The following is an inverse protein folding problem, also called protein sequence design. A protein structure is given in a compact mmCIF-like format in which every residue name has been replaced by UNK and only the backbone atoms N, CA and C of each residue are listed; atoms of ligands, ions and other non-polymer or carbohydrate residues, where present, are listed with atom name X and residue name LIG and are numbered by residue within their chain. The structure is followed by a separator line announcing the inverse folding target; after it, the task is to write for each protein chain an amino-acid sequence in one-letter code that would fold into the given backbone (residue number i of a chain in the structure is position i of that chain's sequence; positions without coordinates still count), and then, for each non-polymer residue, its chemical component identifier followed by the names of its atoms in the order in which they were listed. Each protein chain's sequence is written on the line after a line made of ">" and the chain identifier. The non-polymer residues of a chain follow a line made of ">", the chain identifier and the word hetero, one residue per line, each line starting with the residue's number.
data_IF_916088389487
#
_entry.id   IF_916088389487
#
_cell.length_a   1.000
_cell.length_b   1.000
_cell.length_c   1.000
_cell.angle_alpha   90.00
_cell.angle_beta   90.00
_cell.angle_gamma   90.00
#
_symmetry.space_group_name_H-M   'P 1'
#
loop_
_entity.id
_entity.type
_entity.pdbx_description
1 polymer ?
#
# COMPACT_ATOMS: atom_id res chain seq x y z
N UNK A 1 12.95 2.85 39.96
CA UNK A 1 13.02 3.18 38.40
C UNK A 1 14.75 3.17 38.37
N UNK A 2 15.45 2.76 39.32
CA UNK A 2 16.88 2.42 39.34
C UNK A 2 17.26 1.06 38.66
N UNK A 3 16.05 -0.03 39.35
CA UNK A 3 15.93 -1.51 38.88
C UNK A 3 15.86 -2.03 37.58
N UNK A 4 15.13 -1.32 36.71
CA UNK A 4 14.71 -1.58 35.62
C UNK A 4 15.42 -1.40 34.54
N UNK A 5 17.08 -0.27 34.29
CA UNK A 5 17.24 -0.02 33.43
C UNK A 5 18.95 -0.32 34.07
N UNK A 6 19.99 -0.80 32.75
CA UNK A 6 21.09 -0.86 33.10
C UNK A 6 22.22 0.06 32.02
N UNK A 7 23.18 0.53 32.38
CA UNK A 7 24.16 1.03 31.32
C UNK A 7 25.17 -0.07 30.83
N UNK A 8 25.45 -0.56 29.51
CA UNK A 8 26.04 -1.19 28.94
C UNK A 8 26.94 -0.81 28.24
N UNK A 9 28.73 -1.07 29.09
CA UNK A 9 29.97 -1.01 28.44
C UNK A 9 30.56 -1.41 27.22
N UNK A 10 30.01 -2.33 26.94
CA UNK A 10 30.77 -3.56 26.26
C UNK A 10 30.88 -2.93 24.93
N UNK A 11 32.12 -3.11 24.05
CA UNK A 11 32.17 -2.31 22.68
C UNK A 11 31.68 -3.84 22.00
N UNK A 12 31.17 -2.70 20.34
CA UNK A 12 30.83 -3.73 19.45
C UNK A 12 31.63 -5.08 19.57
N UNK A 13 33.36 -5.11 19.41
CA UNK A 13 34.20 -5.99 19.76
C UNK A 13 34.12 -7.17 20.55
N UNK A 14 33.76 -6.67 21.23
CA UNK A 14 33.28 -7.75 22.51
C UNK A 14 31.82 -8.21 22.86
N UNK A 15 31.18 -7.84 22.11
CA UNK A 15 29.68 -8.50 21.72
C UNK A 15 30.03 -9.36 20.54
N UNK A 16 30.51 -8.80 19.09
CA UNK A 16 31.30 -9.80 18.75
C UNK A 16 31.56 -10.99 18.71
N UNK A 17 32.59 -10.50 19.87
CA UNK A 17 33.59 -12.16 20.52
C UNK A 17 32.79 -12.87 21.04
N UNK A 18 31.31 -12.30 22.07
CA UNK A 18 30.50 -13.85 22.97
C UNK A 18 29.53 -14.02 21.86
N UNK A 19 29.13 -13.17 20.24
CA UNK A 19 28.42 -13.90 19.37
C UNK A 19 28.99 -15.29 19.07
N UNK A 20 30.37 -15.30 18.69
CA UNK A 20 30.90 -16.33 18.49
C UNK A 20 31.17 -17.52 19.47
N UNK A 21 31.57 -16.79 20.45
CA UNK A 21 31.60 -17.85 21.59
C UNK A 21 30.37 -18.82 22.19
N UNK A 22 29.35 -17.78 22.26
CA UNK A 22 27.91 -18.37 23.06
C UNK A 22 26.99 -18.55 21.22
N UNK A 23 26.48 -19.97 20.83
CA UNK A 23 25.65 -20.17 19.94
C UNK A 23 24.10 -19.27 20.42
N UNK A 24 23.51 -18.87 19.59
CA UNK A 24 22.00 -17.93 19.64
C UNK A 24 22.44 -16.96 20.79
N UNK A 25 23.83 -15.76 20.97
CA UNK A 25 23.91 -14.82 22.21
C UNK A 25 23.13 -14.00 21.75
N UNK A 26 21.96 -13.76 22.94
CA UNK A 26 21.34 -12.43 23.45
C UNK A 26 21.92 -12.00 24.69
N UNK A 27 21.32 -10.80 24.47
CA UNK A 27 21.61 -10.23 25.75
C UNK A 27 20.55 -10.26 26.73
N UNK A 28 20.25 -11.02 27.41
CA UNK A 28 19.16 -10.93 28.53
C UNK A 28 19.42 -11.61 30.11
N UNK A 29 18.45 -12.27 30.60
CA UNK A 29 18.61 -12.73 31.92
C UNK A 29 19.78 -13.43 32.56
N UNK A 30 20.09 -14.58 31.01
CA UNK A 30 20.97 -15.60 31.41
C UNK A 30 22.27 -14.99 30.84
N UNK A 31 22.95 -13.89 30.60
CA UNK A 31 24.35 -13.48 29.80
C UNK A 31 24.50 -12.38 30.69
N UNK A 32 23.71 -11.50 30.95
CA UNK A 32 24.04 -10.01 31.32
C UNK A 32 24.88 -9.82 32.34
N UNK A 33 25.07 -11.07 33.17
CA UNK A 33 26.13 -10.33 34.45
C UNK A 33 27.25 -11.28 34.12
N UNK A 34 27.60 -12.04 32.87
CA UNK A 34 28.84 -12.07 32.64
C UNK A 34 29.32 -10.62 31.44
N UNK A 35 28.31 -9.25 31.68
CA UNK A 35 28.60 -8.28 30.48
C UNK A 35 28.98 -7.36 31.47
N UNK A 36 29.93 -6.49 31.14
CA UNK A 36 30.23 -5.12 31.24
C UNK A 36 29.11 -3.90 31.49
N UNK A 37 27.94 -4.84 32.31
CA UNK A 37 27.52 -3.02 32.58
C UNK A 37 26.86 -2.74 34.23
N UNK A 38 26.22 -1.83 34.46
CA UNK A 38 25.76 -1.31 35.78
C UNK A 38 25.31 -2.11 36.65
N UNK A 39 25.03 -3.19 36.59
CA UNK A 39 25.02 -4.96 37.57
C UNK A 39 26.26 -4.83 37.54
N UNK A 40 27.03 -5.54 37.46
CA UNK A 40 28.38 -6.25 37.49
C UNK A 40 29.38 -5.34 37.89
N UNK A 41 29.27 -3.80 37.79
CA UNK A 41 30.31 -2.77 38.26
C UNK A 41 29.99 -1.96 38.99
N UNK A 42 30.99 -1.41 40.05
CA UNK A 42 30.86 -0.99 41.02
C UNK A 42 30.30 0.64 40.68
N UNK A 43 29.85 1.14 41.38
CA UNK A 43 28.98 2.61 41.13
C UNK A 43 30.07 3.82 40.68
N UNK A 44 31.55 3.79 41.28
CA UNK A 44 32.61 4.19 41.29
C UNK A 44 32.80 4.09 39.91
N UNK A 45 33.05 2.86 39.64
CA UNK A 45 33.87 1.93 37.97
C UNK A 45 32.32 3.00 36.75
N UNK A 46 31.22 2.54 37.30
CA UNK A 46 30.33 3.19 36.36
C UNK A 46 30.32 4.25 36.00
N UNK A 47 30.70 5.76 37.04
CA UNK A 47 30.93 7.03 36.82
C UNK A 47 31.95 7.09 36.29
N UNK A 48 33.38 6.67 36.52
CA UNK A 48 34.45 6.41 36.25
C UNK A 48 34.71 6.65 34.70
N UNK A 49 33.58 5.63 34.20
CA UNK A 49 33.52 5.21 32.46
C UNK A 49 33.10 6.62 31.66
N UNK A 50 31.79 6.84 32.82
CA UNK A 50 31.15 8.14 32.22
C UNK A 50 31.68 9.22 32.04
N UNK A 51 32.37 9.75 32.75
CA UNK A 51 33.18 11.03 33.36
C UNK A 51 34.42 10.74 32.11
N UNK A 52 35.06 9.55 32.14
CA UNK A 52 35.99 9.32 30.85
C UNK A 52 35.53 9.58 29.46
N UNK A 53 34.45 9.77 29.19
CA UNK A 53 33.81 9.80 28.00
C UNK A 53 33.65 8.36 27.22
N UNK A 54 33.31 7.32 27.83
CA UNK A 54 33.04 6.19 27.65
C UNK A 54 31.81 5.84 26.74
N UNK A 55 31.48 5.61 25.97
CA UNK A 55 30.04 5.08 25.60
C UNK A 55 29.24 4.14 25.65
N UNK A 56 28.17 4.81 25.91
CA UNK A 56 27.37 3.00 26.66
C UNK A 56 25.90 3.34 26.00
N UNK A 57 25.14 2.23 25.98
CA UNK A 57 23.78 2.17 25.81
C UNK A 57 22.86 1.94 27.38
N UNK A 58 21.98 2.50 27.48
CA UNK A 58 20.99 2.18 28.08
C UNK A 58 19.75 0.91 27.69
N UNK A 59 20.05 0.01 28.22
CA UNK A 59 18.83 -1.27 28.16
C UNK A 59 17.96 -1.80 29.36
N UNK A 60 16.84 -1.95 28.59
CA UNK A 60 15.98 -2.58 30.06
C UNK A 60 16.50 -3.71 30.46
N UNK A 61 15.88 -3.63 31.81
CA UNK A 61 16.23 -5.02 32.87
C UNK A 61 14.60 -5.86 32.85
N UNK A 62 14.96 -6.94 31.94
CA UNK A 62 13.43 -8.04 31.68
C UNK A 62 13.89 -9.20 32.88
N UNK A 63 13.03 -9.27 33.53
CA UNK A 63 12.88 -10.29 34.70
C UNK A 63 12.48 -11.45 34.07
N UNK A 64 13.19 -12.71 33.92
CA UNK A 64 12.53 -13.91 33.19
C UNK A 64 11.08 -14.75 34.09
N UNK A 65 10.80 -15.73 32.96
CA UNK A 65 9.27 -16.47 33.83
C UNK A 65 8.29 -15.48 34.29
N UNK A 66 7.89 -14.54 33.81
CA UNK A 66 6.68 -13.91 33.85
C UNK A 66 5.87 -13.80 32.21
N UNK A 67 4.29 -14.86 32.80
CA UNK A 67 3.82 -14.72 31.35
C UNK A 67 3.39 -13.33 31.14
N UNK A 68 3.77 -12.79 29.88
CA UNK A 68 2.98 -10.98 29.74
C UNK A 68 1.70 -11.08 28.77
N UNK A 69 0.86 -10.36 29.07
CA UNK A 69 -0.47 -10.67 27.93
C UNK A 69 -0.52 -9.63 27.21
N UNK A 70 -0.47 -9.83 26.28
CA UNK A 70 -1.05 -8.91 24.99
C UNK A 70 -2.44 -9.00 24.84
N UNK A 71 -3.08 -7.90 24.95
CA UNK A 71 -4.51 -7.81 24.37
C UNK A 71 -4.63 -7.57 22.85
N UNK A 72 -4.83 -8.53 21.58
CA UNK A 72 -4.82 -7.40 20.78
C UNK A 72 -5.84 -7.28 19.83
N UNK A 73 -6.51 -6.56 19.01
CA UNK A 73 -8.05 -6.78 18.82
C UNK A 73 -8.31 -7.13 17.38
N UNK A 74 -6.90 -7.53 17.06
CA UNK A 74 -7.00 -8.55 15.61
C UNK A 74 -6.69 -9.86 16.12
N UNK A 75 -5.75 -10.15 16.67
CA UNK A 75 -4.84 -11.40 17.25
C UNK A 75 -5.45 -12.01 18.44
N UNK A 76 -6.46 -11.62 19.31
CA UNK A 76 -6.90 -11.74 20.63
C UNK A 76 -5.73 -11.94 21.69
N UNK A 77 -5.86 -12.58 22.47
CA UNK A 77 -4.82 -12.52 23.80
C UNK A 77 -3.73 -13.47 23.27
N UNK A 78 -2.56 -12.59 23.26
CA UNK A 78 -1.21 -13.35 22.87
C UNK A 78 -0.22 -13.36 24.41
N UNK A 79 -0.13 -14.50 24.79
CA UNK A 79 0.76 -14.27 26.01
C UNK A 79 2.30 -14.72 25.65
N UNK A 80 3.38 -13.85 25.95
CA UNK A 80 4.72 -14.71 25.66
C UNK A 80 5.59 -14.57 27.26
N UNK A 81 6.10 -15.56 27.58
CA UNK A 81 7.11 -15.57 28.89
C UNK A 81 8.51 -14.71 28.32
N UNK A 82 8.41 -13.85 29.47
CA UNK A 82 9.36 -12.96 29.28
C UNK A 82 10.80 -13.41 29.59
N UNK A 83 10.73 -14.78 29.81
CA UNK A 83 12.29 -15.58 29.38
C UNK A 83 12.97 -15.76 28.36
N UNK A 84 12.06 -15.32 26.93
CA UNK A 84 12.44 -15.71 25.68
C UNK A 84 13.13 -13.55 25.51
N UNK A 85 13.24 -12.87 26.09
CA UNK A 85 13.26 -11.90 25.38
C UNK A 85 14.19 -11.65 25.90
N UNK A 86 15.09 -10.90 25.30
CA UNK A 86 16.83 -9.92 25.03
C UNK A 86 16.36 -8.82 25.91
N UNK A 87 17.00 -8.00 26.96
CA UNK A 87 17.45 -7.10 26.94
C UNK A 87 17.62 -5.63 26.21
N UNK A 88 16.72 -5.39 25.39
CA UNK A 88 16.84 -4.14 24.17
C UNK A 88 17.43 -3.14 24.46
N UNK A 89 18.28 -2.54 23.40
CA UNK A 89 18.61 -1.32 23.71
C UNK A 89 17.53 -0.40 23.68
N UNK A 90 17.60 0.61 24.52
CA UNK A 90 16.51 1.94 24.59
C UNK A 90 16.88 3.46 24.50
N UNK A 91 18.19 3.67 24.42
CA UNK A 91 18.61 4.81 24.19
C UNK A 91 20.34 4.52 24.66
N UNK A 92 21.12 5.31 23.15
CA UNK A 92 22.62 4.92 22.76
C UNK A 92 23.08 6.84 23.21
N UNK A 93 24.55 6.79 23.97
CA UNK A 93 24.94 7.73 24.51
C UNK A 93 25.32 8.48 23.20
N UNK A 94 26.29 7.58 22.15
CA UNK A 94 26.94 7.96 21.20
C UNK A 94 26.27 9.04 20.21
N UNK A 95 24.94 8.15 19.79
CA UNK A 95 23.79 9.19 19.19
C UNK A 95 23.28 10.25 19.61
N UNK A 96 23.19 10.40 21.38
CA UNK A 96 22.27 10.85 22.19
C UNK A 96 20.92 10.68 21.65
N UNK A 97 20.32 9.64 21.15
CA UNK A 97 19.03 9.26 20.97
C UNK A 97 18.36 8.38 21.38
N UNK A 98 17.35 8.04 21.43
CA UNK A 98 16.43 7.22 21.98
C UNK A 98 16.52 5.50 20.76
N UNK A 99 16.34 4.61 21.00
CA UNK A 99 15.94 3.64 19.84
C UNK A 99 14.59 3.69 19.64
N UNK A 100 13.75 2.67 18.33
CA UNK A 100 12.87 2.55 18.15
C UNK A 100 11.68 2.61 19.34
N UNK A 101 12.06 1.62 20.01
CA UNK A 101 11.19 1.01 21.16
C UNK A 101 10.86 2.12 22.52
N UNK A 102 12.37 2.45 22.82
CA UNK A 102 11.93 3.88 23.79
C UNK A 102 11.18 5.15 23.16
N UNK A 103 11.15 5.45 21.82
CA UNK A 103 10.73 6.77 21.75
C UNK A 103 9.21 6.43 20.89
N UNK A 104 8.91 5.37 20.59
CA UNK A 104 7.61 4.75 20.53
C UNK A 104 6.80 4.92 21.43
N UNK A 105 7.05 4.00 22.54
CA UNK A 105 6.42 4.71 23.97
C UNK A 105 5.85 5.85 24.50
N UNK A 106 7.49 6.49 23.69
CA UNK A 106 7.38 7.61 25.06
C UNK A 106 6.12 8.88 23.79
N UNK A 107 6.37 8.55 22.81
CA UNK A 107 5.78 9.63 21.63
C UNK A 107 4.26 8.95 21.94
N UNK A 108 3.72 7.68 21.76
CA UNK A 108 2.25 7.68 22.02
C UNK A 108 1.98 8.07 23.24
N UNK A 109 2.74 8.04 24.27
CA UNK A 109 2.01 8.21 25.19
C UNK A 109 1.99 9.74 25.83
N UNK A 110 2.64 10.84 25.25
CA UNK A 110 2.99 12.32 25.04
C UNK A 110 2.18 12.42 24.11
N UNK A 111 1.57 11.83 22.86
CA UNK A 111 0.45 12.28 21.81
C UNK A 111 -1.07 11.81 22.32
N UNK A 112 -0.68 10.56 23.13
CA UNK A 112 -2.39 10.03 23.77
C UNK A 112 -2.73 9.37 22.66
N UNK A 113 -1.79 8.40 22.17
CA UNK A 113 -2.52 7.55 20.90
C UNK A 113 -3.35 6.30 22.15
N UNK A 114 -4.69 6.25 21.36
CA UNK A 114 -5.39 5.37 21.66
C UNK A 114 -5.23 4.18 21.19
N UNK A 115 -4.80 3.54 20.26
CA UNK A 115 -4.94 2.29 19.45
C UNK A 115 -3.42 2.33 18.45
N UNK A 116 -2.70 1.52 18.55
CA UNK A 116 -1.65 1.21 17.81
C UNK A 116 -1.62 0.21 16.97
N UNK A 117 -1.98 0.59 15.59
CA UNK A 117 -2.75 -0.17 14.60
C UNK A 117 -1.57 -0.57 13.54
N UNK A 118 -0.31 -1.64 13.63
CA UNK A 118 0.73 -1.70 12.75
C UNK A 118 0.58 -3.06 12.19
N UNK A 119 1.80 -3.59 11.12
CA UNK A 119 1.87 -5.07 10.49
C UNK A 119 2.09 -6.16 12.12
N UNK A 120 2.08 -7.38 11.76
CA UNK A 120 2.43 -8.33 12.55
C UNK A 120 3.67 -8.49 12.59
N UNK A 121 4.87 -8.19 11.87
CA UNK A 121 6.03 -8.24 12.10
C UNK A 121 6.30 -7.79 13.05
N UNK A 122 5.68 -6.35 14.24
CA UNK A 122 5.90 -6.29 15.65
C UNK A 122 5.05 -6.08 16.36
N UNK A 123 4.62 -7.72 15.89
CA UNK A 123 3.71 -8.34 17.50
C UNK A 123 4.80 -8.92 18.18
N UNK A 124 6.12 -9.48 17.85
CA UNK A 124 7.58 -9.94 18.75
C UNK A 124 7.53 -8.93 19.73
N UNK A 125 7.52 -7.37 19.33
CA UNK A 125 7.86 -6.43 20.32
C UNK A 125 6.86 -5.99 20.94
N UNK A 126 5.86 -6.38 20.76
CA UNK A 126 4.44 -6.11 21.62
C UNK A 126 4.48 -6.31 23.33
N UNK A 127 5.47 -7.20 23.98
CA UNK A 127 5.27 -7.52 25.10
C UNK A 127 6.36 -6.90 25.60
N UNK A 128 7.68 -6.47 25.11
CA UNK A 128 8.69 -5.40 25.35
C UNK A 128 7.86 -3.93 25.57
N UNK A 129 6.81 -3.63 24.89
CA UNK A 129 6.42 -2.44 24.94
C UNK A 129 5.12 -2.07 26.00
N UNK A 130 4.38 -3.31 26.24
CA UNK A 130 3.64 -3.63 27.76
C UNK A 130 4.28 -3.87 28.92
N UNK A 131 5.85 -3.85 28.82
CA UNK A 131 6.53 -3.97 29.95
C UNK A 131 7.17 -2.44 30.17
N UNK A 132 7.37 -1.92 29.11
CA UNK A 132 7.85 0.04 28.90
C UNK A 132 6.48 0.06 29.72
N UNK A 133 5.55 0.39 29.08
CA UNK A 133 4.45 0.99 30.03
C UNK A 133 4.51 0.97 31.15
N UNK A 134 4.50 -0.09 31.82
CA UNK A 134 4.36 -0.46 33.29
C UNK A 134 5.58 -0.19 34.06
N UNK A 135 6.45 -0.32 33.49
CA UNK A 135 7.94 0.47 34.15
C UNK A 135 7.84 1.86 34.38
N UNK A 136 7.00 3.05 33.38
CA UNK A 136 7.01 4.05 33.51
C UNK A 136 5.69 4.09 34.49
N UNK A 137 4.78 3.45 34.99
CA UNK A 137 3.73 3.80 35.80
C UNK A 137 2.43 4.61 34.67
N UNK A 138 2.53 3.67 32.88
CA UNK A 138 1.89 4.36 32.84
C UNK A 138 0.59 3.33 31.96
N UNK A 139 0.67 2.52 32.25
CA UNK A 139 -0.42 0.98 32.37
C UNK A 139 -1.81 1.45 32.14
N UNK A 140 -2.13 2.99 32.76
CA UNK A 140 -3.72 3.13 32.19
C UNK A 140 -4.12 4.54 31.13
N UNK A 141 -2.78 4.75 30.69
CA UNK A 141 -2.56 5.21 29.18
C UNK A 141 -1.85 4.29 28.05
N UNK A 142 -1.94 3.22 28.24
CA UNK A 142 -1.18 2.10 27.15
C UNK A 142 -2.07 1.74 26.01
N UNK A 143 -1.94 2.07 25.21
CA UNK A 143 -3.05 2.26 23.95
C UNK A 143 -3.02 0.58 23.79
N UNK A 144 -4.40 0.39 22.96
CA UNK A 144 -4.90 -0.81 22.72
C UNK A 144 -4.33 -1.32 20.98
N UNK A 145 -3.87 -2.41 21.17
CA UNK A 145 -3.01 -3.08 19.97
C UNK A 145 -3.43 -3.36 19.19
N UNK A 146 -3.88 -3.83 17.61
CA UNK A 146 -3.93 -4.20 16.50
C UNK A 146 -2.86 -4.60 15.21
N UNK A 147 -2.91 -5.65 15.27
CA UNK A 147 -1.51 -6.09 14.54
C UNK A 147 -2.29 -6.64 13.02
N UNK A 148 -2.28 -6.13 11.84
CA UNK A 148 -2.49 -6.64 10.73
C UNK A 148 -2.14 -7.65 10.12
N UNK A 149 -2.46 -8.40 9.76
CA UNK A 149 -1.60 -9.65 8.69
C UNK A 149 -1.01 -8.55 7.86
N UNK A 150 -0.04 -9.33 7.17
CA UNK A 150 0.88 -9.50 5.80
C UNK A 150 0.78 -8.92 4.76
N UNK A 151 0.50 -8.65 4.23
CA UNK A 151 0.53 -8.21 2.20
C UNK A 151 1.49 -9.41 2.20
N UNK A 152 1.13 -10.14 1.04
CA UNK A 152 1.69 -11.51 0.62
C UNK A 152 1.26 -11.13 -1.02
N UNK A 153 2.85 -11.58 -1.57
CA UNK A 153 2.85 -11.91 -2.64
C UNK A 153 1.68 -11.71 -3.68
N UNK A 154 1.19 -11.51 -4.89
CA UNK A 154 0.28 -12.67 -5.99
C UNK A 154 0.75 -13.44 -5.93
N UNK A 155 2.15 -13.86 -6.46
CA UNK A 155 2.65 -15.27 -6.32
C UNK A 155 3.67 -16.03 -5.04
N UNK A 156 3.49 -16.72 -5.26
CA UNK A 156 4.50 -17.71 -3.89
C UNK A 156 3.57 -17.38 -2.67
N UNK A 157 4.63 -17.49 -1.33
CA UNK A 157 4.14 -17.64 -0.09
C UNK A 157 5.41 -16.59 0.94
N UNK A 158 5.49 -15.22 0.11
CA UNK A 158 6.20 -14.34 0.80
C UNK A 158 5.85 -12.82 1.12
N UNK A 159 5.95 -12.06 2.27
CA UNK A 159 5.65 -10.73 2.23
C UNK A 159 6.09 -9.88 1.16
N UNK A 160 5.26 -9.10 0.83
CA UNK A 160 5.37 -8.32 -0.52
C UNK A 160 5.90 -6.92 -0.20
N UNK A 161 7.09 -6.72 -0.96
CA UNK A 161 7.94 -5.94 -0.99
C UNK A 161 7.74 -4.53 -2.22
N UNK A 162 8.69 -3.26 -2.13
CA UNK A 162 8.50 -2.55 -2.88
C UNK A 162 9.06 -3.03 -3.87
N UNK A 163 10.29 -3.87 -3.92
CA UNK A 163 10.45 -4.29 -5.16
C UNK A 163 9.61 -5.30 -5.88
N UNK A 164 8.77 -6.28 -5.33
CA UNK A 164 7.75 -6.23 -5.97
C UNK A 164 6.95 -5.77 -6.79
N UNK A 165 6.37 -4.51 -6.80
CA UNK A 165 6.04 -3.85 -7.27
C UNK A 165 6.43 -3.41 -9.16
N UNK A 166 7.91 -2.90 -8.93
CA UNK A 166 8.57 -2.59 -9.47
C UNK A 166 9.17 -3.49 -10.83
N UNK A 167 9.01 -4.97 -10.33
CA UNK A 167 9.39 -6.08 -11.30
C UNK A 167 7.97 -6.55 -11.60
N UNK A 168 6.95 -6.42 -10.85
CA UNK A 168 5.71 -6.80 -11.54
C UNK A 168 4.64 -5.92 -12.02
N UNK A 169 5.57 -4.30 -12.44
CA UNK A 169 4.79 -3.77 -13.16
C UNK A 169 3.63 -2.98 -12.32
N UNK A 170 3.52 -3.05 -11.10
CA UNK A 170 2.50 -2.29 -10.48
C UNK A 170 2.78 -1.57 -9.38
N UNK A 171 2.40 -0.16 -9.19
CA UNK A 171 2.59 0.76 -8.16
C UNK A 171 2.35 0.56 -6.75
N UNK A 172 3.15 1.01 -5.93
CA UNK A 172 3.16 0.65 -4.47
C UNK A 172 3.14 2.58 -3.97
N UNK A 173 3.40 3.49 -4.24
CA UNK A 173 3.53 4.82 -3.84
C UNK A 173 1.93 5.30 -3.98
N UNK A 174 1.61 5.83 -3.46
CA UNK A 174 0.38 7.28 -4.02
C UNK A 174 0.93 8.07 -5.11
N UNK A 175 1.95 8.75 -4.81
CA UNK A 175 2.70 9.04 -6.04
C UNK A 175 3.73 9.06 -6.41
N UNK A 176 4.19 9.45 -7.66
CA UNK A 176 5.68 9.17 -8.33
C UNK A 176 6.55 9.59 -7.20
N UNK A 177 7.56 8.38 -6.70
CA UNK A 177 8.82 8.91 -6.03
C UNK A 177 10.06 8.84 -6.55
N UNK A 178 10.69 9.39 -6.67
CA UNK A 178 11.89 10.00 -6.85
C UNK A 178 12.64 9.55 -5.95
N UNK A 179 13.57 8.37 -5.57
CA UNK A 179 14.73 8.45 -4.35
C UNK A 179 16.19 9.28 -4.80
N UNK A 180 16.20 10.44 -3.52
CA UNK A 180 17.06 11.35 -3.72
C UNK A 180 18.65 10.75 -3.69
N UNK A 181 18.77 9.58 -3.16
CA UNK A 181 19.87 8.87 -2.84
C UNK A 181 20.40 8.19 -4.19
N UNK A 182 19.66 7.59 -5.23
CA UNK A 182 19.52 6.84 -5.95
C UNK A 182 19.36 7.00 -7.61
N UNK A 183 18.48 8.20 -7.11
CA UNK A 183 17.79 8.68 -8.47
C UNK A 183 17.19 7.61 -8.97
N UNK A 184 16.41 6.74 -8.59
CA UNK A 184 15.47 5.86 -9.11
C UNK A 184 13.89 6.39 -9.12
N UNK A 185 13.32 6.17 -10.02
CA UNK A 185 11.75 6.43 -9.93
C UNK A 185 10.68 4.79 -10.09
N UNK A 186 10.19 5.23 -9.07
CA UNK A 186 9.16 4.39 -8.56
C UNK A 186 7.49 5.05 -9.39
N UNK A 187 6.04 4.21 -9.65
CA UNK A 187 5.62 4.79 -10.19
C UNK A 187 4.88 5.01 -9.30
N UNK A 188 3.77 6.18 -9.23
CA UNK A 188 2.51 5.93 -8.11
C UNK A 188 1.17 5.82 -9.06
N UNK A 189 0.32 5.44 -7.58
CA UNK A 189 -0.87 4.95 -7.96
C UNK A 189 -1.70 6.23 -9.14
N UNK A 190 -1.44 7.27 -8.66
CA UNK A 190 -2.22 8.48 -9.16
C UNK A 190 -1.14 8.42 -10.97
N UNK A 191 -0.13 8.63 -11.09
CA UNK A 191 0.54 8.91 -12.47
C UNK A 191 -0.05 7.66 -13.39
N UNK A 192 -0.16 6.53 -12.69
CA UNK A 192 -0.75 5.02 -13.44
C UNK A 192 -2.16 4.98 -13.49
N UNK A 193 -2.62 6.29 -13.35
CA UNK A 193 -4.03 6.50 -13.79
C UNK A 193 -5.27 5.67 -13.17
N UNK A 194 -5.24 5.04 -11.83
CA UNK A 194 -5.78 5.02 -10.45
C UNK A 194 -6.84 6.21 -9.81
N UNK A 195 -8.06 5.49 -9.78
CA UNK A 195 -8.83 6.89 -9.15
C UNK A 195 -8.65 6.95 -7.98
N UNK A 196 -8.92 7.66 -6.85
CA UNK A 196 -8.35 7.71 -5.53
C UNK A 196 -8.81 6.55 -4.60
N UNK A 197 -10.53 6.82 -5.12
CA UNK A 197 -11.50 5.74 -4.70
C UNK A 197 -11.69 4.12 -4.45
N UNK A 198 -11.11 3.75 -6.37
CA UNK A 198 -10.66 2.95 -6.55
C UNK A 198 -9.64 2.07 -5.54
N UNK A 199 -8.76 2.82 -5.22
CA UNK A 199 -7.47 2.78 -4.55
C UNK A 199 -7.52 2.54 -3.55
N UNK A 200 -8.39 3.35 -2.26
CA UNK A 200 -8.67 2.92 -0.92
C UNK A 200 -9.42 1.55 -1.23
N UNK A 201 -10.65 1.96 -1.63
CA UNK A 201 -11.72 0.82 -1.56
C UNK A 201 -10.92 -0.57 -1.92
N UNK A 202 -9.94 -0.70 -2.47
CA UNK A 202 -9.58 -2.02 -3.08
C UNK A 202 -8.42 -2.33 -1.95
N UNK A 203 -7.63 -1.11 -1.04
CA UNK A 203 -6.64 -1.24 0.00
C UNK A 203 -7.75 -1.45 1.09
N UNK A 204 -8.58 -1.40 1.58
CA UNK A 204 -9.82 -1.72 2.47
C UNK A 204 -9.52 -2.99 2.24
N UNK A 205 -10.53 -3.86 1.35
CA UNK A 205 -10.58 -5.10 1.21
C UNK A 205 -9.51 -6.15 1.10
N UNK A 206 -8.15 -5.34 1.50
CA UNK A 206 -6.48 -6.15 1.77
C UNK A 206 -6.64 -6.87 3.25
N UNK A 207 -7.07 -7.70 3.83
CA UNK A 207 -7.15 -8.32 5.01
C UNK A 207 -8.43 -8.05 5.74
N UNK A 208 -9.54 -7.24 5.10
CA UNK A 208 -10.80 -6.75 5.86
C UNK A 208 -11.78 -6.83 5.08
N UNK A 209 -13.18 -7.39 5.59
CA UNK A 209 -14.37 -7.26 5.00
C UNK A 209 -15.43 -6.87 5.43
N UNK A 210 -15.87 -6.46 4.71
CA UNK A 210 -17.85 -5.97 5.41
C UNK A 210 -18.56 -6.88 5.82
N UNK A 211 -18.78 -8.34 6.09
CA UNK A 211 -19.01 -8.99 6.32
C UNK A 211 -20.40 -9.32 5.67
N UNK A 212 -20.47 -8.73 4.48
CA UNK A 212 -21.15 -9.12 3.00
C UNK A 212 -20.71 -9.41 1.75
N UNK A 213 -21.12 -9.46 0.91
CA UNK A 213 -20.65 -9.68 -0.35
C UNK A 213 -20.55 -8.30 -1.40
N UNK A 214 -20.61 -7.82 -0.71
CA UNK A 214 -20.62 -5.99 -1.47
C UNK A 214 -19.08 -5.93 -1.48
N UNK A 215 -18.30 -6.01 -2.46
CA UNK A 215 -16.80 -5.23 -2.49
C UNK A 215 -16.57 -3.50 -3.20
N UNK A 216 -17.47 -3.00 -3.60
CA UNK A 216 -17.33 -2.19 -4.32
C UNK A 216 -18.17 -1.20 -3.12
N UNK A 217 -17.78 -0.20 -2.46
CA UNK A 217 -18.01 0.71 -1.85
C UNK A 217 -17.67 2.19 -1.59
N UNK A 218 -18.71 3.18 -1.57
CA UNK A 218 -18.16 4.45 -1.03
C UNK A 218 -17.34 4.45 0.01
N UNK A 219 -16.56 5.47 0.30
CA UNK A 219 -15.87 6.18 1.63
C UNK A 219 -16.33 5.99 2.76
N UNK A 220 -18.32 6.79 2.45
CA UNK A 220 -18.95 6.47 3.60
C UNK A 220 -19.62 5.39 3.93
N UNK A 221 -19.48 4.38 2.83
CA UNK A 221 -19.72 2.84 3.37
C UNK A 221 -19.22 2.43 3.88
N UNK A 222 -17.62 2.38 3.48
CA UNK A 222 -16.43 1.89 4.06
C UNK A 222 -16.74 2.67 5.17
N UNK A 223 -16.69 3.65 6.15
CA UNK A 223 -16.34 4.18 7.29
C UNK A 223 -17.44 3.20 7.99
N UNK A 224 -18.88 3.71 7.43
CA UNK A 224 -20.12 3.21 8.49
C UNK A 224 -19.67 1.51 8.82
N UNK A 225 -19.25 1.03 7.34
CA UNK A 225 -19.20 -0.44 7.97
C UNK A 225 -17.77 -0.96 8.73
N UNK A 226 -16.52 -0.30 8.50
CA UNK A 226 -15.47 -0.34 9.27
C UNK A 226 -15.56 -0.80 10.68
N UNK A 227 -14.90 -2.20 10.92
CA UNK A 227 -14.51 -2.50 12.40
C UNK A 227 -13.22 -3.92 12.50
N UNK A 228 -12.28 -3.28 13.38
CA UNK A 228 -11.25 -3.97 13.74
C UNK A 228 -11.78 -5.24 13.68
N UNK A 229 -12.94 -5.61 14.47
CA UNK A 229 -12.42 -7.33 14.77
C UNK A 229 -12.93 -8.04 13.31
N UNK A 230 -13.21 -7.65 12.05
CA UNK A 230 -13.30 -8.09 10.32
C UNK A 230 -11.71 -7.99 9.98
N UNK A 231 -11.02 -7.84 10.73
CA UNK A 231 -9.44 -7.94 9.87
C UNK A 231 -8.98 -8.96 9.92
N UNK A 232 -8.62 -9.79 8.92
CA UNK A 232 -8.12 -11.23 8.84
C UNK A 232 -6.58 -11.46 9.38
N UNK A 233 -6.61 -12.51 10.54
CA UNK A 233 -5.48 -12.71 11.03
C UNK A 233 -4.70 -13.66 10.04
N UNK A 234 -5.18 -13.89 9.09
CA UNK A 234 -4.25 -14.47 7.57
C UNK A 234 -3.70 -13.16 6.67
N UNK A 235 -2.48 -13.45 6.33
CA UNK A 235 -2.25 -12.74 5.08
C UNK A 235 -3.20 -12.84 4.11
N UNK A 236 -3.28 -11.30 3.40
CA UNK A 236 -3.90 -11.13 2.14
C UNK A 236 -2.89 -10.63 0.89
N UNK A 237 -3.07 -12.00 -0.35
CA UNK A 237 -2.61 -11.79 -1.40
C UNK A 237 -2.99 -10.48 -2.14
N UNK A 238 -2.18 -9.55 -2.73
CA UNK A 238 -1.98 -8.72 -2.89
C UNK A 238 -2.10 -8.85 -4.81
N UNK A 239 -3.25 -9.00 -4.77
CA UNK A 239 -3.76 -9.32 -6.35
C UNK A 239 -4.08 -7.51 -7.33
N UNK A 240 -3.08 -7.42 -7.81
CA UNK A 240 -3.19 -6.05 -8.78
C UNK A 240 -4.34 -5.81 -9.96
N UNK A 241 -4.33 -7.13 -10.63
CA UNK A 241 -5.69 -7.10 -11.33
C UNK A 241 -6.64 -7.37 -10.66
N UNK A 242 -7.10 -6.69 -9.77
CA UNK A 242 -8.46 -6.59 -8.75
C UNK A 242 -8.40 -5.75 -8.38
N UNK A 243 -7.13 -4.62 -8.45
CA UNK A 243 -7.09 -3.31 -8.04
C UNK A 243 -7.54 -2.20 -9.83
N UNK A 244 -7.34 -3.22 -10.88
CA UNK A 244 -7.09 -2.54 -11.80
C UNK A 244 -8.88 -2.86 -12.40
N UNK A 245 -9.45 -3.88 -12.06
CA UNK A 245 -10.96 -4.57 -11.44
C UNK A 245 -11.41 -3.35 -11.06
N UNK A 246 -11.08 -2.34 -9.63
CA UNK A 246 -11.79 -1.30 -8.93
C UNK A 246 -11.64 -0.64 -9.80
N UNK A 247 -10.82 -0.09 -10.54
CA UNK A 247 -10.45 1.12 -11.04
C UNK A 247 -11.64 1.10 -12.30
N UNK A 248 -11.54 0.39 -13.36
CA UNK A 248 -12.81 0.26 -14.40
C UNK A 248 -14.29 0.61 -13.50
N UNK A 249 -14.37 -0.60 -12.42
CA UNK A 249 -15.66 -0.02 -12.27
C UNK A 249 -16.13 1.39 -11.60
N UNK A 250 -15.07 2.23 -11.06
CA UNK A 250 -15.19 3.40 -10.76
C UNK A 250 -15.14 4.19 -12.22
N UNK A 251 -14.55 4.12 -12.97
CA UNK A 251 -14.76 4.57 -14.44
C UNK A 251 -15.99 4.21 -14.79
N UNK A 252 -16.70 3.10 -14.87
CA UNK A 252 -18.26 2.88 -15.37
C UNK A 252 -19.38 3.88 -14.75
N UNK A 253 -18.72 3.37 -13.36
CA UNK A 253 -20.16 4.23 -12.23
C UNK A 253 -19.53 6.42 -12.59
N UNK A 254 -18.93 6.25 -12.57
CA UNK A 254 -18.34 7.72 -12.82
C UNK A 254 -19.52 8.64 -13.83
N UNK A 255 -19.86 10.01 -13.39
CA UNK A 255 -20.57 10.75 -14.34
C UNK A 255 -19.75 10.75 -15.87
N UNK A 256 -20.07 11.16 -17.06
CA UNK A 256 -20.09 11.09 -18.19
C UNK A 256 -19.34 12.44 -18.37
N UNK A 257 -19.63 13.55 -17.48
CA UNK A 257 -18.86 15.21 -17.83
C UNK A 257 -17.52 14.97 -16.94
N UNK A 258 -17.77 14.49 -15.83
CA UNK A 258 -16.60 14.32 -15.02
C UNK A 258 -15.37 13.49 -16.07
N UNK A 259 -15.94 12.25 -16.06
CA UNK A 259 -15.06 11.62 -17.30
C UNK A 259 -14.60 12.27 -18.89
N UNK A 260 -15.40 12.59 -19.11
CA UNK A 260 -14.98 13.69 -19.87
C UNK A 260 -13.79 15.00 -19.65
N UNK A 261 -14.23 15.42 -18.66
CA UNK A 261 -13.25 16.45 -17.96
C UNK A 261 -11.27 15.95 -17.69
N UNK A 262 -11.76 15.03 -16.98
CA UNK A 262 -10.72 13.91 -17.11
C UNK A 262 -9.87 13.27 -18.26
N UNK A 263 -10.77 13.44 -19.67
CA UNK A 263 -10.17 12.72 -20.91
C UNK A 263 -9.74 14.05 -21.12
N UNK A 264 -9.97 15.50 -21.08
CA UNK A 264 -9.73 16.76 -21.86
C UNK A 264 -7.97 17.10 -21.93
N UNK A 265 -7.36 16.54 -21.17
CA UNK A 265 -6.02 17.17 -20.67
C UNK A 265 -5.02 16.06 -22.08
N UNK A 266 -5.80 14.75 -21.49
CA UNK A 266 -5.11 13.09 -22.82
C UNK A 266 -5.11 13.67 -24.58
N UNK A 267 -6.69 14.14 -24.30
CA UNK A 267 -6.49 14.78 -26.17
C UNK A 267 -5.73 15.84 -26.46
N UNK A 268 -5.73 16.50 -25.50
CA UNK A 268 -5.22 18.04 -25.79
C UNK A 268 -3.29 17.50 -25.89
N UNK A 269 -2.93 16.65 -25.13
CA UNK A 269 -1.85 16.26 -25.17
C UNK A 269 -1.24 15.65 -26.72
N UNK A 270 -2.32 15.09 -27.23
CA UNK A 270 -2.42 14.26 -28.53
C UNK A 270 -2.77 15.72 -29.68
N UNK A 271 -2.59 16.83 -29.13
CA UNK A 271 -2.61 17.80 -30.28
C UNK A 271 -4.22 18.13 -30.60
N UNK A 272 -5.15 17.41 -30.27
CA UNK A 272 -6.39 17.66 -30.11
C UNK A 272 -7.52 18.24 -29.16
N UNK A 273 -8.15 19.39 -30.30
CA UNK A 273 -9.29 20.37 -29.67
C UNK A 273 -10.49 19.84 -30.19
N UNK A 274 -11.52 19.50 -28.83
CA UNK A 274 -12.95 19.00 -29.18
C UNK A 274 -13.47 20.33 -28.34
N UNK A 275 -15.23 20.03 -28.37
CA UNK A 275 -15.70 20.21 -28.10
C UNK A 275 -16.10 19.06 -26.45
N UNK A 276 -16.35 20.14 -25.52
CA UNK A 276 -16.69 19.42 -24.24
C UNK A 276 -17.69 18.25 -23.92
N UNK A 277 -18.83 19.17 -24.84
CA UNK A 277 -20.03 18.05 -25.31
C UNK A 277 -20.27 17.10 -26.19
N UNK A 278 -18.44 17.05 -26.94
CA UNK A 278 -18.78 16.65 -28.16
C UNK A 278 -17.85 15.00 -27.63
N UNK A 279 -16.84 15.22 -26.28
CA UNK A 279 -16.35 14.44 -25.58
C UNK A 279 -17.09 13.93 -24.50
N UNK A 280 -17.73 14.28 -24.11
CA UNK A 280 -18.87 13.66 -23.06
C UNK A 280 -20.07 12.58 -24.14
N UNK A 281 -20.61 13.23 -24.79
CA UNK A 281 -21.14 12.00 -25.92
C UNK A 281 -20.44 10.70 -25.81
N UNK A 282 -18.50 11.22 -26.97
CA UNK A 282 -18.02 10.01 -26.98
C UNK A 282 -17.43 9.21 -25.68
N UNK A 283 -17.24 9.69 -24.51
CA UNK A 283 -17.01 9.29 -23.31
C UNK A 283 -17.81 8.07 -22.91
N UNK A 284 -19.24 8.83 -22.91
CA UNK A 284 -20.41 7.77 -22.52
C UNK A 284 -20.89 6.50 -23.43
N UNK A 285 -20.12 6.30 -24.91
CA UNK A 285 -20.33 5.40 -25.40
C UNK A 285 -19.19 4.40 -25.15
N UNK A 286 -17.76 4.97 -24.54
CA UNK A 286 -16.59 4.34 -24.97
C UNK A 286 -16.34 3.72 -23.20
N UNK A 287 -16.62 4.43 -22.09
CA UNK A 287 -15.82 4.10 -20.67
C UNK A 287 -15.90 3.14 -20.35
N UNK A 288 -16.81 2.25 -20.68
CA UNK A 288 -17.78 0.76 -20.28
C UNK A 288 -15.73 0.15 -20.69
N UNK A 289 -15.44 0.32 -21.08
CA UNK A 289 -14.52 -0.42 -21.80
C UNK A 289 -13.32 -0.12 -21.64
N UNK A 290 -13.05 0.57 -20.97
CA UNK A 290 -11.56 1.44 -20.22
C UNK A 290 -11.50 1.05 -18.89
N UNK A 291 -10.03 1.05 -18.59
CA UNK A 291 -9.69 0.26 -17.12
C UNK A 291 -8.98 1.46 -16.64
N UNK A 292 -8.60 2.73 -17.59
CA UNK A 292 -8.34 3.97 -16.88
C UNK A 292 -8.52 5.22 -17.81
N UNK A 293 -8.90 6.06 -17.73
CA UNK A 293 -9.12 7.19 -18.17
C UNK A 293 -8.25 7.41 -19.63
N UNK A 294 -6.96 7.03 -19.73
CA UNK A 294 -5.64 7.55 -20.82
C UNK A 294 -6.35 6.23 -21.55
N UNK A 295 -6.49 4.96 -21.48
CA UNK A 295 -7.24 4.02 -22.34
C UNK A 295 -8.18 4.64 -23.29
N UNK A 296 -8.94 5.26 -22.82
CA UNK A 296 -9.87 6.32 -24.13
C UNK A 296 -9.51 6.85 -25.70
N UNK A 297 -8.33 7.16 -25.23
CA UNK A 297 -7.32 7.49 -26.40
C UNK A 297 -7.20 6.37 -26.83
N UNK A 298 -6.36 5.08 -26.85
CA UNK A 298 -6.80 3.91 -28.01
C UNK A 298 -7.97 3.64 -28.64
N UNK A 299 -8.99 3.57 -27.71
CA UNK A 299 -10.06 3.01 -27.61
C UNK A 299 -11.12 4.25 -28.51
N UNK A 300 -10.93 5.32 -28.47
CA UNK A 300 -12.10 6.12 -29.16
C UNK A 300 -11.43 7.25 -30.16
N UNK A 301 -9.87 7.43 -30.59
CA UNK A 301 -9.00 8.40 -30.95
C UNK A 301 -9.72 8.73 -32.41
N UNK A 302 -10.83 7.70 -32.72
CA UNK A 302 -10.91 7.81 -34.45
C UNK A 302 -12.25 8.83 -34.51
N UNK A 303 -13.06 9.15 -33.46
CA UNK A 303 -14.09 10.12 -33.15
C UNK A 303 -13.51 11.46 -33.34
N UNK A 304 -12.09 11.78 -33.05
CA UNK A 304 -11.19 12.79 -33.29
C UNK A 304 -10.59 12.91 -34.23
N UNK A 305 -9.34 11.82 -34.80
CA UNK A 305 -8.76 11.52 -35.61
C UNK A 305 -9.13 10.81 -36.41
N UNK A 306 -9.32 10.95 -38.08
CA UNK A 306 -9.38 9.39 -39.09
C UNK A 306 -7.83 9.06 -38.97
N UNK A 307 -8.70 7.48 -38.67
CA UNK A 307 -7.26 6.60 -39.00
C UNK A 307 -6.63 7.02 -40.00
N UNK A 308 -5.07 6.76 -40.06
CA UNK A 308 -4.07 6.45 -41.32
C UNK A 308 -3.46 5.50 -41.30
N UNK A 309 -3.86 4.14 -40.65
CA UNK A 309 -3.06 3.71 -40.42
C UNK A 309 -4.37 2.03 -40.23
N UNK A 310 -4.14 0.96 -41.14
CA UNK A 310 -5.21 -0.09 -40.65
C UNK A 310 -4.63 -1.47 -40.57
N UNK A 311 -5.27 -2.29 -39.71
CA UNK A 311 -5.42 -3.28 -39.83
C UNK A 311 -4.61 -4.19 -41.25
N UNK A 312 -3.96 -4.74 -41.58
CA UNK A 312 -3.64 -5.60 -42.96
C UNK A 312 -4.37 -6.65 -43.00
N UNK A 313 -4.70 -7.68 -41.96
CA UNK A 313 -5.49 -8.87 -42.05
C UNK A 313 -7.13 -7.93 -41.90
N UNK A 314 -7.34 -7.32 -41.50
CA UNK A 314 -8.25 -6.92 -41.18
C UNK A 314 -8.67 -5.87 -42.87
N UNK A 315 -7.77 -5.30 -43.44
CA UNK A 315 -8.19 -4.85 -44.85
C UNK A 315 -8.21 -6.00 -45.74
N UNK A 316 -7.58 -6.93 -45.73
CA UNK A 316 -7.52 -8.28 -46.56
C UNK A 316 -8.70 -8.67 -46.80
N UNK A 317 -8.95 -9.17 -45.20
CA UNK A 317 -10.70 -9.60 -45.34
C UNK A 317 -11.72 -8.93 -45.92
N UNK A 318 -11.82 -7.85 -45.19
CA UNK A 318 -13.55 -6.74 -45.13
C UNK A 318 -13.29 -5.97 -46.48
N UNK A 319 -12.09 -5.52 -47.13
CA UNK A 319 -11.86 -4.55 -48.16
C UNK A 319 -11.85 -5.20 -49.38
N UNK A 320 -13.10 -5.32 -50.17
CA UNK A 320 -12.93 -5.96 -51.44
C UNK A 320 -13.20 -4.94 -52.96
N UNK A 321 -13.14 -5.04 -53.92
CA UNK A 321 -12.91 -4.71 -54.96
C UNK A 321 -14.27 -3.10 -55.19
N UNK A 322 -15.55 -3.80 -54.62
CA UNK A 322 -16.69 -2.75 -54.79
C UNK A 322 -16.63 -1.99 -53.51
N UNK A 323 -15.87 -1.85 -52.16
CA UNK A 323 -15.77 -1.65 -51.03
C UNK A 323 -15.47 -0.07 -50.90
N UNK A 324 -15.03 0.29 -52.10
CA UNK A 324 -14.70 1.56 -52.26
C UNK A 324 -16.23 2.44 -52.90
N UNK A 325 -16.84 2.01 -53.77
CA UNK A 325 -17.86 2.21 -54.34
C UNK A 325 -19.22 2.27 -53.50
N UNK A 326 -19.64 1.53 -52.66
CA UNK A 326 -19.95 0.75 -51.78
C UNK A 326 -20.45 2.25 -51.08
N UNK A 327 -19.18 2.12 -50.52
CA UNK A 327 -18.90 3.71 -48.85
C UNK A 327 -19.06 4.87 -49.74
N UNK A 328 -18.64 4.95 -51.00
CA UNK A 328 -18.81 6.63 -51.02
C UNK A 328 -21.14 6.64 -51.76
N UNK A 329 -21.18 5.55 -52.19
CA UNK A 329 -23.14 5.71 -51.93
C UNK A 329 -23.06 5.81 -50.64
N UNK A 330 -22.97 5.25 -49.87
CA UNK A 330 -23.71 5.15 -47.91
C UNK A 330 -23.38 6.61 -47.38
N UNK A 331 -22.23 7.08 -48.01
CA UNK A 331 -21.48 8.65 -47.64
C UNK A 331 -23.01 9.54 -47.97
N UNK A 332 -23.08 9.53 -49.45
CA UNK A 332 -24.14 10.44 -49.97
C UNK A 332 -25.61 10.24 -49.25
N UNK A 333 -26.00 8.72 -48.89
CA UNK A 333 -27.05 8.69 -48.56
C UNK A 333 -27.15 9.17 -46.98
N UNK A 334 -25.91 8.54 -46.21
CA UNK A 334 -26.31 9.31 -44.90
C UNK A 334 -26.01 11.00 -44.98
N UNK A 335 -25.26 11.33 -45.70
CA UNK A 335 -25.11 12.90 -45.80
C UNK A 335 -26.46 13.51 -46.00
N UNK A 336 -27.56 13.08 -46.43
CA UNK A 336 -28.62 13.44 -47.02
C UNK A 336 -29.98 13.27 -46.46
N UNK A 337 -29.67 12.15 -44.95
CA UNK A 337 -30.69 12.05 -44.08
C UNK A 337 -31.12 12.81 -43.06
N UNK A 338 -32.28 12.86 -42.73
CA UNK A 338 -32.94 13.61 -41.87
C UNK A 338 -34.16 12.87 -41.40
N UNK A 339 -34.32 12.71 -40.20
CA UNK A 339 -33.29 12.75 -39.07
C UNK A 339 -32.09 12.04 -39.24
N UNK A 340 -30.87 12.41 -38.46
CA UNK A 340 -30.05 11.71 -38.21
C UNK A 340 -29.65 10.98 -36.73
N UNK A 341 -30.40 9.69 -36.96
CA UNK A 341 -30.73 9.05 -35.98
C UNK A 341 -30.29 7.58 -35.62
N UNK A 342 -30.09 7.22 -34.90
CA UNK A 342 -29.60 5.29 -34.56
C UNK A 342 -30.13 4.51 -35.81
N UNK A 343 -31.50 4.25 -35.49
CA UNK A 343 -32.23 3.69 -36.17
C UNK A 343 -32.42 3.93 -37.49
N UNK A 344 -32.43 5.03 -37.90
CA UNK A 344 -32.45 5.12 -39.16
C UNK A 344 -31.14 4.94 -40.09
N UNK A 345 -30.19 5.47 -39.55
CA UNK A 345 -28.51 5.17 -39.91
C UNK A 345 -28.20 3.57 -39.72
N UNK A 346 -28.56 3.05 -39.38
CA UNK A 346 -28.87 1.54 -39.24
C UNK A 346 -29.14 0.51 -40.22
N UNK A 347 -30.88 1.29 -40.36
CA UNK A 347 -31.46 0.83 -41.40
C UNK A 347 -30.34 0.73 -42.64
N UNK A 348 -30.19 2.28 -43.14
CA UNK A 348 -29.21 2.67 -44.09
C UNK A 348 -28.11 1.36 -44.40
N UNK A 349 -27.06 1.52 -43.24
CA UNK A 349 -26.10 0.53 -43.20
C UNK A 349 -26.29 -0.66 -43.67
N UNK A 350 -27.58 -1.39 -43.05
CA UNK A 350 -27.80 -2.87 -43.44
C UNK A 350 -28.26 -3.12 -44.82
N UNK A 351 -28.70 -1.87 -45.72
CA UNK A 351 -29.39 -2.04 -46.99
C UNK A 351 -28.02 -1.63 -47.61
N UNK A 352 -27.11 -1.01 -47.86
CA UNK A 352 -26.08 -0.44 -47.98
C UNK A 352 -24.74 -1.27 -48.02
N UNK A 353 -24.64 -1.91 -46.97
CA UNK A 353 -23.60 -2.51 -46.93
C UNK A 353 -23.99 -3.75 -46.22
N UNK A 354 -24.08 -5.02 -47.35
CA UNK A 354 -23.81 -6.31 -47.07
C UNK A 354 -22.85 -6.80 -46.19
N UNK A 355 -22.79 -7.07 -44.86
CA UNK A 355 -21.26 -7.41 -44.71
C UNK A 355 -21.76 -8.89 -44.00
N UNK A 356 -20.90 -9.39 -44.83
CA UNK A 356 -21.20 -10.80 -44.80
C UNK A 356 -21.04 -11.39 -42.89
N UNK A 357 -22.03 -11.82 -42.95
CA UNK A 357 -22.17 -12.78 -41.79
C UNK A 357 -21.17 -13.30 -41.21
#
# INVERSE_FOLDING_TARGET
>A
ASDVYKRQFDTPEELDAKRKEIPNFQYDASTRMQMRNSLTLSEEEVKSLIDAGNQYVVRVKIEPDEDIHVNDLIRGEVIINSSILDDKVLYKSADQLPTYHLANIVDDHLMEVTHVIRGEEWLPSAPLHVLLYRYFGWEDTMPRFAHLALLLKPEGNGKLSKRDGDRLGFPVFPLEWHDPKSGEVSSGYRESGYLPEAVVNFLALLGWNPGNDQEVMSMDELIHSFDLSRCSKSGAKFDYEKGKWFNHHYIQAMDNKEAAALFMPILESHGVKADPAYVEKVVAMMKDRATFIKDLWDLCSFFFIAPTEYDEKTRKKRWKEDSAAQLAELIEVLRAREPFDIEGTEAVSYTHLTLPT
#
